data_IF_544346128775
#
_entry.id   IF_544346128775
#
_cell.length_a   1.000
_cell.length_b   1.000
_cell.length_c   1.000
_cell.angle_alpha   90.00
_cell.angle_beta   90.00
_cell.angle_gamma   90.00
#
_symmetry.space_group_name_H-M   'P 1'
#
loop_
_entity.id
_entity.type
_entity.pdbx_description
1 polymer ?
#
# COMPACT_ATOMS: atom_id res chain seq x y z
N UNK A 1 2.91 -29.07 21.03
CA UNK A 1 3.49 -29.28 19.78
C UNK A 1 2.76 -28.73 18.69
N UNK A 2 2.94 -27.33 18.24
CA UNK A 2 2.49 -26.91 17.52
C UNK A 2 2.74 -27.62 15.88
N UNK A 3 1.99 -28.05 14.88
CA UNK A 3 2.41 -28.20 13.84
C UNK A 3 2.41 -27.21 12.94
N UNK A 4 4.15 -27.01 12.14
CA UNK A 4 3.69 -25.73 11.87
C UNK A 4 2.99 -25.94 10.54
N UNK A 5 1.77 -24.96 10.57
CA UNK A 5 1.16 -25.15 9.48
C UNK A 5 1.60 -24.45 8.31
N UNK A 6 1.91 -25.55 7.35
CA UNK A 6 2.09 -24.71 5.56
C UNK A 6 1.30 -25.03 4.88
N UNK A 7 1.30 -23.63 4.79
CA UNK A 7 0.32 -23.25 3.52
C UNK A 7 0.93 -23.38 2.40
N UNK A 8 0.49 -23.39 1.21
CA UNK A 8 0.00 -23.69 -0.08
C UNK A 8 -0.47 -23.42 -1.07
N UNK A 9 -0.42 -22.88 -2.46
CA UNK A 9 -1.34 -22.47 -3.23
C UNK A 9 -1.67 -23.78 -4.57
N UNK A 10 -2.93 -23.79 -4.63
CA UNK A 10 -3.11 -24.48 -5.90
C UNK A 10 -3.69 -23.86 -6.26
N UNK A 11 -3.83 -24.04 -7.87
CA UNK A 11 -4.44 -23.52 -9.08
C UNK A 11 -5.89 -24.52 -8.82
N UNK A 12 -6.88 -24.11 -8.82
CA UNK A 12 -8.55 -24.57 -9.10
C UNK A 12 -9.28 -24.20 -9.85
N UNK A 13 -9.28 -24.71 -11.37
CA UNK A 13 -9.58 -23.67 -12.84
C UNK A 13 -9.35 -22.54 -12.67
N UNK A 14 -10.19 -21.95 -13.03
CA UNK A 14 -9.36 -20.50 -13.11
C UNK A 14 -8.33 -19.47 -12.01
N UNK A 15 -8.99 -19.99 -10.56
CA UNK A 15 -8.40 -19.54 -9.67
C UNK A 15 -7.50 -20.17 -8.92
N UNK A 16 -6.76 -19.21 -8.30
CA UNK A 16 -5.46 -19.79 -6.82
C UNK A 16 -6.27 -19.58 -6.06
N UNK A 17 -6.49 -20.85 -5.48
CA UNK A 17 -6.63 -21.81 -3.90
C UNK A 17 -5.93 -22.02 -2.82
N UNK A 18 -5.91 -21.38 -1.98
CA UNK A 18 -5.37 -21.77 -0.43
C UNK A 18 -5.10 -23.09 0.09
N UNK A 19 -4.25 -24.15 0.50
CA UNK A 19 -4.50 -24.95 0.82
C UNK A 19 -3.41 -25.12 2.18
N UNK A 20 -4.04 -25.77 3.88
CA UNK A 20 -3.14 -26.38 4.92
C UNK A 20 -2.66 -27.47 4.86
N UNK A 21 -1.76 -28.18 4.63
CA UNK A 21 -1.72 -29.46 4.70
C UNK A 21 -2.35 -30.16 3.57
N UNK A 22 -3.33 -30.77 3.58
CA UNK A 22 -4.30 -31.60 2.75
C UNK A 22 -5.66 -31.01 2.48
N UNK A 23 -6.11 -30.11 3.38
CA UNK A 23 -7.62 -29.31 3.31
C UNK A 23 -7.40 -27.69 3.03
N UNK A 24 -8.82 -27.50 1.88
CA UNK A 24 -8.32 -26.16 1.46
C UNK A 24 -8.82 -25.41 2.84
N UNK A 25 -8.19 -24.18 2.76
CA UNK A 25 -8.46 -22.93 3.72
C UNK A 25 -10.07 -22.27 3.32
N UNK A 26 -10.72 -21.87 4.10
CA UNK A 26 -11.80 -21.89 3.80
C UNK A 26 -12.17 -20.49 5.01
N UNK A 27 -12.98 -19.23 4.88
CA UNK A 27 -13.64 -18.25 5.49
C UNK A 27 -14.37 -18.46 6.34
N UNK A 28 -14.71 -17.68 7.44
CA UNK A 28 -15.54 -18.28 8.76
C UNK A 28 -16.80 -19.23 8.21
N UNK A 29 -17.78 -18.39 7.06
CA UNK A 29 -18.76 -19.09 6.89
C UNK A 29 -18.84 -20.42 5.66
N UNK A 30 -17.19 -20.58 5.56
CA UNK A 30 -17.12 -22.00 4.98
C UNK A 30 -16.62 -21.94 2.94
N UNK A 31 -17.22 -20.45 2.77
CA UNK A 31 -16.51 -19.93 1.42
C UNK A 31 -15.12 -20.29 0.83
N UNK A 32 -14.88 -20.86 -0.01
CA UNK A 32 -13.21 -21.07 -0.01
C UNK A 32 -12.59 -20.35 -0.69
N UNK A 33 -11.39 -19.95 0.36
CA UNK A 33 -10.23 -18.69 -0.07
C UNK A 33 -9.29 -18.88 -1.35
N UNK A 34 -10.30 -18.68 -2.55
CA UNK A 34 -9.60 -18.55 -3.75
C UNK A 34 -9.60 -17.86 -4.28
N UNK A 35 -8.77 -17.33 -5.44
CA UNK A 35 -8.44 -15.88 -6.01
C UNK A 35 -8.48 -15.29 -7.08
N UNK A 36 -9.01 -14.88 -8.35
CA UNK A 36 -7.89 -15.19 -9.78
C UNK A 36 -6.83 -14.48 -9.87
N UNK A 37 -6.20 -13.65 -9.11
CA UNK A 37 -5.02 -12.54 -9.00
C UNK A 37 -4.64 -13.64 -8.04
N UNK A 38 -3.54 -14.60 -8.24
CA UNK A 38 -1.88 -15.17 -7.63
C UNK A 38 -1.51 -14.33 -6.23
N UNK A 39 -1.58 -12.89 -6.55
CA UNK A 39 -0.57 -12.41 -5.93
C UNK A 39 -1.40 -11.56 -4.92
N UNK A 40 -2.26 -11.75 -4.65
CA UNK A 40 -3.34 -11.02 -3.82
C UNK A 40 -3.34 -12.74 -2.44
N UNK A 41 -3.56 -14.15 -3.48
CA UNK A 41 -3.41 -15.60 -2.38
C UNK A 41 -1.65 -15.79 -2.11
N UNK A 42 -0.66 -15.13 -2.53
CA UNK A 42 0.87 -15.08 -2.10
C UNK A 42 0.70 -13.94 -0.71
N UNK A 43 -0.06 -12.92 -0.96
CA UNK A 43 0.00 -11.88 0.28
C UNK A 43 -0.99 -12.46 1.25
N UNK A 44 -1.89 -12.97 0.79
CA UNK A 44 -3.03 -13.89 2.07
C UNK A 44 -2.08 -14.88 2.35
N UNK A 45 -1.21 -16.14 1.90
CA UNK A 45 -0.26 -17.14 2.43
C UNK A 45 0.75 -16.37 3.48
N UNK A 46 1.44 -15.01 2.90
CA UNK A 46 2.60 -14.59 3.73
C UNK A 46 1.86 -14.10 5.18
N UNK A 47 0.84 -13.37 4.77
CA UNK A 47 0.23 -12.43 6.11
C UNK A 47 -0.23 -13.84 7.25
N UNK A 48 -1.00 -14.65 6.72
CA UNK A 48 -1.57 -16.16 7.70
C UNK A 48 0.19 -16.04 8.34
N UNK A 49 1.61 -16.65 7.63
CA UNK A 49 2.64 -17.38 8.01
C UNK A 49 3.51 -16.47 9.35
N UNK A 50 3.04 -14.70 8.66
CA UNK A 50 3.29 -13.22 9.52
C UNK A 50 2.36 -13.09 11.07
N UNK A 51 1.06 -13.90 10.64
CA UNK A 51 0.15 -13.25 12.09
C UNK A 51 0.20 -14.47 12.83
N UNK A 52 0.95 -15.22 13.21
CA UNK A 52 0.98 -16.21 14.25
C UNK A 52 2.61 -15.84 15.01
N UNK A 53 2.94 -14.49 14.37
CA UNK A 53 3.69 -13.39 15.65
C UNK A 53 2.87 -12.92 16.31
N UNK A 54 1.56 -12.38 15.96
CA UNK A 54 1.21 -11.06 15.81
C UNK A 54 -0.38 -11.65 16.19
N UNK A 55 -1.38 -11.50 17.48
CA UNK A 55 -2.77 -11.89 17.08
C UNK A 55 -3.41 -11.18 17.22
N UNK A 56 -3.29 -9.97 17.15
CA UNK A 56 -3.87 -8.40 17.24
C UNK A 56 -4.22 -7.36 16.43
N UNK A 57 -4.18 -7.95 14.61
CA UNK A 57 -3.90 -6.88 13.71
C UNK A 57 -4.78 -7.72 12.97
N UNK A 58 -5.23 -6.87 12.06
CA UNK A 58 -7.02 -6.81 10.86
C UNK A 58 -5.31 -7.44 10.08
N UNK A 59 -5.43 -8.74 9.25
CA UNK A 59 -4.70 -9.39 7.99
C UNK A 59 -5.70 -9.77 6.92
N UNK A 60 -4.70 -10.07 5.80
CA UNK A 60 -4.95 -9.92 4.78
C UNK A 60 -6.10 -11.11 4.82
N UNK A 61 -6.12 -12.11 5.16
CA UNK A 61 -7.17 -13.56 5.54
C UNK A 61 -8.54 -12.90 5.98
N UNK A 62 -8.45 -12.00 6.91
CA UNK A 62 -9.09 -11.29 7.36
C UNK A 62 -10.38 -10.30 6.67
N UNK A 63 -9.70 -9.80 5.87
CA UNK A 63 -10.32 -8.54 5.03
C UNK A 63 -10.73 -9.39 3.27
N UNK A 64 -10.12 -10.37 3.10
CA UNK A 64 -10.25 -11.55 2.14
C UNK A 64 -11.89 -12.42 2.88
N UNK A 65 -11.85 -12.62 3.81
CA UNK A 65 -13.39 -12.93 4.64
C UNK A 65 -14.28 -12.28 4.31
N UNK A 66 -13.85 -11.01 5.09
CA UNK A 66 -14.66 -10.04 4.88
C UNK A 66 -15.68 -9.74 3.74
N UNK A 67 -14.80 -9.73 2.71
CA UNK A 67 -15.15 -9.37 0.93
C UNK A 67 -15.45 -10.58 0.82
N UNK A 68 -15.44 -11.67 0.75
CA UNK A 68 -16.10 -12.88 0.13
C UNK A 68 -17.42 -12.71 0.57
N UNK A 69 -17.60 -12.75 2.27
CA UNK A 69 -19.07 -12.97 2.39
C UNK A 69 -19.95 -12.05 2.65
N UNK A 70 -19.74 -10.70 2.29
CA UNK A 70 -20.36 -9.66 2.03
C UNK A 70 -20.45 -8.37 0.92
N UNK A 71 -19.75 -9.51 0.07
CA UNK A 71 -19.97 -8.80 -1.71
C UNK A 71 -21.66 -8.72 -1.67
N UNK A 72 -22.60 -9.37 -1.87
CA UNK A 72 -24.40 -9.07 -2.08
C UNK A 72 -24.79 -8.49 -1.65
N UNK A 73 -24.72 -7.98 0.00
CA UNK A 73 -25.09 -7.42 0.82
C UNK A 73 -24.81 -5.98 0.82
N UNK A 74 -23.91 -5.83 0.90
CA UNK A 74 -22.70 -4.36 0.08
C UNK A 74 -23.29 -3.51 -0.99
N UNK A 75 -23.44 -4.60 -1.89
CA UNK A 75 -23.76 -3.89 -3.24
C UNK A 75 -25.63 -3.57 -3.11
N UNK A 76 -26.18 -4.61 -2.50
CA UNK A 76 -27.79 -4.04 -1.66
C UNK A 76 -27.27 -2.52 -1.22
N UNK A 77 -26.77 -2.91 -0.85
CA UNK A 77 -27.24 -1.51 0.53
C UNK A 77 -26.32 -0.20 -0.04
N UNK A 78 -25.30 -0.33 -0.88
CA UNK A 78 -24.67 0.99 -1.77
C UNK A 78 -26.26 1.62 -2.99
N UNK A 79 -27.12 0.16 -3.26
CA UNK A 79 -27.87 0.25 -4.67
C UNK A 79 -28.72 1.46 -3.58
N UNK A 80 -28.93 1.10 -2.46
CA UNK A 80 -30.38 2.18 -1.52
C UNK A 80 -29.79 3.20 -1.15
N UNK A 81 -28.41 2.98 -0.09
CA UNK A 81 -28.15 4.47 0.71
C UNK A 81 -27.10 5.13 0.19
N UNK A 82 -26.55 4.87 -0.99
CA UNK A 82 -25.36 5.45 -1.59
C UNK A 82 -25.23 7.11 -1.50
N UNK A 83 -26.52 7.41 -2.63
CA UNK A 83 -26.74 9.01 -2.79
C UNK A 83 -27.02 9.83 -1.04
N UNK A 84 -27.76 9.08 -0.55
CA UNK A 84 -27.96 9.69 1.45
C UNK A 84 -26.43 9.53 1.80
N UNK A 85 -25.85 8.31 1.85
CA UNK A 85 -24.48 8.50 2.36
C UNK A 85 -23.53 9.83 1.65
N UNK A 86 -23.61 10.20 0.36
CA UNK A 86 -22.80 11.12 -0.23
C UNK A 86 -23.62 12.43 0.46
N UNK A 87 -24.50 12.89 0.17
CA UNK A 87 -25.33 14.05 0.64
C UNK A 87 -24.81 14.49 2.21
N UNK A 88 -25.05 13.11 3.47
CA UNK A 88 -24.92 13.27 4.02
C UNK A 88 -22.93 13.42 4.76
N UNK A 89 -22.27 13.37 3.22
CA UNK A 89 -20.81 13.41 3.69
C UNK A 89 -19.80 14.43 5.12
N UNK A 90 -19.31 14.25 5.71
CA UNK A 90 -18.96 15.19 6.38
C UNK A 90 -17.30 16.39 5.73
N UNK A 91 -16.89 15.60 4.54
CA UNK A 91 -15.59 16.34 4.09
C UNK A 91 -16.78 17.50 3.14
N UNK A 92 -18.42 17.08 2.05
CA UNK A 92 -18.86 17.83 1.48
C UNK A 92 -19.14 18.62 2.66
N UNK A 93 -19.90 18.67 3.71
CA UNK A 93 -20.32 19.57 4.87
C UNK A 93 -19.66 20.38 5.59
N UNK A 94 -18.02 20.11 5.65
CA UNK A 94 -17.26 21.00 5.92
C UNK A 94 -16.74 22.05 4.78
N UNK A 95 -17.13 22.48 3.44
CA UNK A 95 -16.94 23.08 2.79
C UNK A 95 -18.05 24.46 3.06
N UNK A 96 -18.86 23.69 3.13
CA UNK A 96 -20.55 24.89 3.24
C UNK A 96 -19.92 25.65 4.44
N UNK A 97 -19.27 25.07 5.32
CA UNK A 97 -19.23 25.97 6.55
C UNK A 97 -18.57 26.79 6.40
N UNK A 98 -17.31 27.20 5.19
CA UNK A 98 -16.55 28.40 5.29
C UNK A 98 -17.42 29.61 4.42
N UNK A 99 -18.95 28.98 3.88
CA UNK A 99 -19.78 29.80 2.69
C UNK A 99 -20.43 30.94 3.40
N UNK A 100 -20.88 30.32 4.34
CA UNK A 100 -22.13 30.94 5.19
C UNK A 100 -22.26 31.01 6.93
N UNK A 101 -21.58 31.97 7.42
CA UNK A 101 -21.85 32.07 8.95
C UNK A 101 -20.75 32.24 9.97
N UNK A 102 -20.41 33.02 10.42
CA UNK A 102 -19.90 33.46 12.12
C UNK A 102 -20.06 32.47 13.32
N UNK A 103 -19.39 31.25 13.33
CA UNK A 103 -19.21 30.40 14.47
C UNK A 103 -20.11 31.28 15.89
N UNK A 104 -21.21 30.92 17.00
CA UNK A 104 -21.13 30.68 18.37
C UNK A 104 -20.07 30.65 18.71
N UNK A 105 -19.20 31.64 18.95
CA UNK A 105 -17.65 31.34 19.53
C UNK A 105 -17.60 30.64 21.07
N UNK A 106 -18.47 30.66 21.57
CA UNK A 106 -19.21 29.62 23.06
C UNK A 106 -18.55 28.52 22.85
N UNK A 107 -19.23 27.81 21.41
CA UNK A 107 -19.76 26.28 21.59
C UNK A 107 -18.21 26.20 21.09
N UNK A 108 -17.75 26.64 20.42
CA UNK A 108 -16.25 26.04 19.92
C UNK A 108 -15.21 26.26 21.31
N UNK A 109 -15.83 27.11 22.09
CA UNK A 109 -14.41 27.31 23.13
C UNK A 109 -14.72 26.18 24.39
N UNK A 110 -15.85 25.97 24.36
CA UNK A 110 -15.81 24.84 25.33
C UNK A 110 -15.58 23.33 24.84
N UNK A 111 -15.83 23.22 23.51
CA UNK A 111 -15.02 22.42 22.83
C UNK A 111 -13.29 22.30 23.07
N UNK A 112 -13.05 23.24 22.67
CA UNK A 112 -10.90 23.73 22.44
C UNK A 112 -11.23 23.47 24.44
N UNK A 113 -11.50 24.03 25.51
CA UNK A 113 -11.16 23.69 26.68
C UNK A 113 -11.16 22.45 27.43
N UNK A 114 -11.77 21.50 26.77
CA UNK A 114 -12.27 20.13 27.36
C UNK A 114 -11.41 19.42 26.58
N UNK A 115 -10.62 20.13 25.53
CA UNK A 115 -9.67 18.85 24.20
C UNK A 115 -9.07 19.72 23.18
N UNK A 116 -7.66 20.63 23.80
CA UNK A 116 -6.99 21.19 23.04
C UNK A 116 -6.40 20.56 22.20
N UNK A 117 -6.11 19.46 21.70
CA UNK A 117 -5.94 19.11 20.42
C UNK A 117 -6.27 19.09 19.02
N UNK A 118 -8.04 19.18 19.40
CA UNK A 118 -9.17 19.52 18.48
C UNK A 118 -8.38 20.90 17.40
N UNK A 119 -7.76 21.85 18.13
CA UNK A 119 -7.65 22.97 17.65
C UNK A 119 -6.02 22.87 16.38
N UNK A 120 -5.66 21.56 16.48
CA UNK A 120 -4.48 21.37 15.71
C UNK A 120 -5.40 20.42 14.53
N UNK A 121 -5.96 19.55 14.83
CA UNK A 121 -6.74 18.99 13.90
C UNK A 121 -7.71 20.02 12.60
N UNK A 122 -8.60 20.33 13.38
CA UNK A 122 -9.61 21.55 13.05
C UNK A 122 -8.45 22.25 12.14
N UNK A 123 -7.54 22.96 12.20
CA UNK A 123 -6.67 23.52 12.03
C UNK A 123 -5.61 23.14 10.32
N UNK A 124 -4.90 21.79 10.57
CA UNK A 124 -3.99 21.78 9.84
C UNK A 124 -4.49 20.55 9.08
N UNK A 125 -5.13 19.32 9.41
CA UNK A 125 -5.87 18.72 8.67
C UNK A 125 -6.78 19.09 7.82
N UNK A 126 -7.49 19.58 8.22
CA UNK A 126 -8.45 20.32 6.87
C UNK A 126 -8.09 21.15 5.56
N UNK A 127 -6.61 21.61 5.69
CA UNK A 127 -6.31 22.01 4.69
C UNK A 127 -5.82 20.97 3.57
N UNK A 128 -5.06 19.76 4.15
CA UNK A 128 -4.36 18.80 3.03
C UNK A 128 -5.31 18.26 2.51
N UNK A 129 -6.55 17.44 3.47
CA UNK A 129 -7.75 16.92 2.75
C UNK A 129 -8.82 17.97 1.24
N UNK A 130 -9.21 19.65 1.87
CA UNK A 130 -9.82 20.06 1.11
C UNK A 130 -8.64 20.44 0.15
N UNK A 131 -7.45 20.18 0.00
CA UNK A 131 -6.61 20.25 -1.57
C UNK A 131 -6.46 18.51 -2.03
N UNK A 132 -6.68 17.76 -1.15
CA UNK A 132 -6.88 16.39 -1.88
C UNK A 132 -8.29 16.21 -2.71
N UNK A 133 -8.96 16.92 -1.96
CA UNK A 133 -10.49 16.72 -2.29
C UNK A 133 -10.85 17.84 -3.59
N UNK A 134 -10.01 18.68 -3.62
CA UNK A 134 -10.16 19.57 -4.70
C UNK A 134 -9.29 18.88 -5.89
N UNK A 135 -8.45 18.06 -5.71
CA UNK A 135 -7.71 18.11 -7.07
C UNK A 135 -8.94 16.60 -7.47
N UNK A 136 -9.00 15.40 -6.56
CA UNK A 136 -9.80 14.65 -6.82
C UNK A 136 -11.05 15.15 -7.60
N UNK A 137 -12.02 16.74 -7.27
CA UNK A 137 -12.79 16.32 -8.05
C UNK A 137 -12.37 17.14 -9.50
N UNK A 138 -11.13 18.16 -9.43
CA UNK A 138 -10.45 18.57 -11.11
C UNK A 138 -10.64 17.34 -11.57
N UNK A 139 -9.99 16.29 -11.26
CA UNK A 139 -9.24 14.95 -11.92
C UNK A 139 -11.00 14.17 -12.38
N UNK A 140 -11.95 14.43 -11.65
CA UNK A 140 -12.89 13.76 -12.09
C UNK A 140 -14.28 14.51 -12.65
N UNK A 141 -13.94 15.76 -13.47
CA UNK A 141 -14.58 16.63 -14.19
C UNK A 141 -15.81 17.09 -13.50
N UNK A 142 -15.79 17.28 -11.90
CA UNK A 142 -16.44 17.70 -11.15
C UNK A 142 -16.23 19.27 -10.46
N UNK A 143 -17.07 19.52 -10.48
CA UNK A 143 -17.07 21.39 -10.40
C UNK A 143 -16.87 21.72 -8.61
N UNK A 144 -14.76 22.06 -8.90
CA UNK A 144 -14.58 22.66 -7.19
C UNK A 144 -16.09 23.86 -7.20
N UNK A 145 -16.80 24.34 -7.61
CA UNK A 145 -17.93 25.35 -7.58
C UNK A 145 -19.38 24.33 -6.90
N UNK A 146 -19.41 24.21 -6.06
CA UNK A 146 -20.03 22.84 -5.54
C UNK A 146 -21.35 23.62 -5.75
N UNK A 147 -21.60 24.73 -5.16
CA UNK A 147 -22.69 25.48 -4.97
C UNK A 147 -23.52 25.70 -6.25
N UNK A 148 -23.22 25.80 -7.72
CA UNK A 148 -23.61 25.64 -8.53
C UNK A 148 -24.61 24.87 -9.18
N UNK A 149 -24.24 23.63 -8.85
CA UNK A 149 -24.87 22.26 -9.17
C UNK A 149 -24.91 21.04 -8.07
N UNK A 150 -25.20 20.96 -6.72
CA UNK A 150 -25.30 19.90 -5.59
C UNK A 150 -25.69 18.44 -6.02
N UNK A 151 -26.81 18.49 -6.99
CA UNK A 151 -27.65 17.08 -7.08
C UNK A 151 -26.60 16.04 -8.09
N UNK A 152 -26.70 17.42 -9.39
CA UNK A 152 -25.11 16.63 -9.73
C UNK A 152 -24.05 16.26 -9.81
N UNK A 153 -23.34 16.95 -8.82
CA UNK A 153 -22.28 16.80 -8.33
C UNK A 153 -22.34 15.39 -7.96
N UNK A 154 -23.33 15.35 -6.72
CA UNK A 154 -23.83 14.04 -6.21
C UNK A 154 -24.36 12.37 -7.09
N UNK A 155 -24.67 13.10 -8.28
CA UNK A 155 -24.60 12.33 -8.95
C UNK A 155 -23.44 11.42 -10.18
N UNK A 156 -22.37 12.07 -10.10
CA UNK A 156 -20.86 11.78 -10.63
C UNK A 156 -20.30 11.40 -10.06
N UNK A 157 -20.09 11.48 -8.56
CA UNK A 157 -19.69 10.82 -7.21
C UNK A 157 -20.21 9.11 -7.47
N UNK A 158 -21.86 9.44 -7.20
CA UNK A 158 -22.34 7.97 -7.11
C UNK A 158 -22.08 7.01 -8.09
N UNK A 159 -21.59 7.65 -9.42
CA UNK A 159 -21.80 7.05 -10.64
C UNK A 159 -20.05 6.33 -10.51
N UNK A 160 -18.69 6.86 -10.35
CA UNK A 160 -17.66 6.52 -9.81
C UNK A 160 -17.91 5.54 -9.12
N UNK A 161 -18.64 5.94 -7.49
CA UNK A 161 -18.63 4.43 -7.17
C UNK A 161 -18.40 3.51 -7.14
N UNK A 162 -20.13 3.57 -8.47
CA UNK A 162 -20.60 2.25 -8.74
C UNK A 162 -20.14 1.82 -9.96
N UNK A 163 -18.93 2.72 -10.41
CA UNK A 163 -17.69 1.89 -11.62
C UNK A 163 -16.86 0.81 -10.49
N UNK A 164 -16.41 0.86 -9.64
CA UNK A 164 -15.69 0.08 -8.59
C UNK A 164 -16.85 -1.69 -8.29
N UNK A 165 -15.29 -2.13 -8.92
CA UNK A 165 -16.12 -3.48 -8.37
C UNK A 165 -16.22 -4.13 -7.52
N UNK A 166 -17.53 -5.12 -7.22
CA UNK A 166 -18.10 -5.63 -5.23
C UNK A 166 -16.98 -5.44 -4.91
N UNK A 167 -15.77 -5.88 -4.79
CA UNK A 167 -14.81 -6.08 -3.98
C UNK A 167 -14.45 -5.24 -4.10
N UNK A 168 -14.03 -4.13 -4.11
CA UNK A 168 -13.32 -2.63 -3.70
C UNK A 168 -14.50 -2.03 -3.22
N UNK A 169 -15.74 -2.16 -3.75
CA UNK A 169 -16.84 -1.40 -2.59
C UNK A 169 -17.31 -1.81 -1.15
N UNK A 170 -16.38 -3.10 -1.05
CA UNK A 170 -16.55 -3.88 0.27
C UNK A 170 -15.39 -3.31 0.69
N UNK A 171 -14.26 -3.14 0.33
CA UNK A 171 -13.10 -2.25 1.25
C UNK A 171 -13.36 -0.68 1.09
N UNK A 172 -14.22 0.04 0.33
CA UNK A 172 -14.87 1.02 0.21
C UNK A 172 -15.84 1.23 1.47
N UNK A 173 -16.46 0.35 2.22
CA UNK A 173 -17.18 0.07 3.18
C UNK A 173 -16.73 -0.04 4.34
N UNK A 174 -15.47 -0.85 4.48
CA UNK A 174 -14.75 -1.34 5.61
C UNK A 174 -14.21 -0.02 5.85
N UNK A 175 -13.48 0.56 5.24
CA UNK A 175 -12.56 2.00 5.77
C UNK A 175 -13.75 2.78 5.98
N UNK A 176 -15.19 2.80 5.18
CA UNK A 176 -16.30 4.07 6.27
C UNK A 176 -16.61 3.45 7.37
N UNK A 177 -16.49 2.11 7.90
CA UNK A 177 -17.20 1.87 9.05
C UNK A 177 -16.08 1.90 10.13
N UNK A 178 -14.92 2.14 9.66
CA UNK A 178 -13.60 2.57 10.89
C UNK A 178 -14.21 3.86 11.36
N UNK A 179 -14.96 5.08 11.06
CA UNK A 179 -14.79 6.45 11.18
C UNK A 179 -16.60 6.52 11.70
N UNK A 180 -17.64 5.43 10.78
CA UNK A 180 -19.08 5.46 11.01
C UNK A 180 -20.06 6.62 10.34
N UNK A 181 -19.19 7.37 8.73
CA UNK A 181 -19.70 8.32 8.42
C UNK A 181 -19.07 8.86 7.24
N UNK A 182 -20.09 9.12 6.35
CA UNK A 182 -19.38 9.34 5.00
C UNK A 182 -18.51 8.45 4.34
N UNK A 183 -18.27 8.52 2.93
CA UNK A 183 -17.69 7.88 2.15
C UNK A 183 -17.32 7.70 1.09
N UNK A 184 -16.47 9.32 0.96
CA UNK A 184 -15.66 10.00 0.03
C UNK A 184 -14.38 10.20 0.66
N UNK A 185 -13.74 10.05 2.28
CA UNK A 185 -12.91 10.16 2.66
C UNK A 185 -11.82 8.58 2.39
N UNK A 186 -12.81 7.33 2.49
CA UNK A 186 -12.07 5.87 2.34
C UNK A 186 -12.21 6.38 0.45
N UNK A 187 -12.61 6.75 -0.41
CA UNK A 187 -12.74 6.51 -1.51
C UNK A 187 -11.90 7.47 -2.22
N UNK A 188 -11.37 8.60 -1.66
CA UNK A 188 -10.28 9.55 -1.90
C UNK A 188 -8.85 9.03 -1.49
N UNK A 189 -8.91 7.89 -0.73
CA UNK A 189 -7.60 6.59 -0.15
C UNK A 189 -7.75 6.17 -1.37
N UNK A 190 -8.67 5.02 -1.56
CA UNK A 190 -8.81 4.07 -2.99
C UNK A 190 -8.56 4.17 -4.35
N UNK A 191 -8.41 5.87 -4.40
CA UNK A 191 -8.18 6.57 -5.40
C UNK A 191 -6.43 7.36 -5.56
N UNK A 192 -6.20 7.32 -4.39
CA UNK A 192 -5.00 7.35 -4.38
C UNK A 192 -4.54 9.23 -3.97
N UNK A 193 -5.68 9.91 -3.85
CA UNK A 193 -5.74 11.48 -3.69
C UNK A 193 -5.52 11.58 -2.38
N UNK A 194 -5.33 10.50 -1.46
CA UNK A 194 -4.96 10.97 0.35
C UNK A 194 -4.17 9.75 0.43
N UNK A 195 -3.39 9.99 1.80
CA UNK A 195 -2.80 8.97 2.35
C UNK A 195 -3.16 8.86 3.27
N UNK A 196 -2.77 7.21 3.94
CA UNK A 196 -3.28 6.62 5.04
C UNK A 196 -2.98 7.55 6.28
N UNK A 197 -1.77 8.17 7.01
CA UNK A 197 -1.64 9.18 7.86
C UNK A 197 -2.68 10.20 7.25
N UNK A 198 -2.84 10.57 6.39
CA UNK A 198 -3.89 11.86 6.23
C UNK A 198 -5.48 11.45 6.18
N UNK A 199 -5.78 9.94 6.21
CA UNK A 199 -7.09 9.53 6.22
C UNK A 199 -7.12 9.36 8.04
N UNK A 200 -6.30 8.53 8.59
CA UNK A 200 -6.28 8.28 10.11
C UNK A 200 -6.52 9.99 10.69
N UNK A 201 -6.01 11.02 10.21
CA UNK A 201 -6.31 12.24 11.08
C UNK A 201 -7.47 12.72 10.64
N UNK A 202 -8.15 12.21 9.57
CA UNK A 202 -9.28 13.34 9.07
C UNK A 202 -10.63 12.08 9.79
N UNK A 203 -10.39 10.38 9.52
CA UNK A 203 -11.29 9.72 10.67
C UNK A 203 -11.14 10.31 11.79
N UNK A 204 -10.08 10.31 12.83
CA UNK A 204 -10.37 10.61 14.32
C UNK A 204 -11.28 11.79 14.10
N UNK A 205 -11.28 12.90 13.71
CA UNK A 205 -11.67 13.80 13.28
C UNK A 205 -13.30 13.99 13.24
N UNK A 206 -13.45 12.86 12.50
CA UNK A 206 -15.23 12.38 11.75
C UNK A 206 -15.54 12.17 13.60
N UNK A 207 -14.61 11.07 13.57
CA UNK A 207 -15.13 9.79 14.92
C UNK A 207 -15.47 10.57 16.15
N UNK A 208 -14.61 11.80 16.49
CA UNK A 208 -14.58 12.41 17.83
C UNK A 208 -16.73 14.02 17.51
N UNK A 209 -16.37 13.96 16.21
CA UNK A 209 -17.39 15.20 15.89
C UNK A 209 -18.82 14.27 15.98
N UNK A 210 -18.53 13.31 15.54
CA UNK A 210 -20.12 12.42 15.50
C UNK A 210 -20.10 11.78 17.22
N UNK A 211 -19.04 11.67 17.89
CA UNK A 211 -19.44 11.04 19.38
C UNK A 211 -20.39 12.39 20.28
N UNK A 212 -20.03 13.60 19.57
CA UNK A 212 -20.51 14.70 19.93
C UNK A 212 -22.06 14.95 19.38
N UNK A 213 -22.63 14.30 18.38
CA UNK A 213 -23.78 14.04 17.66
C UNK A 213 -24.46 13.34 18.09
N UNK A 214 -25.52 12.91 18.80
CA UNK A 214 -26.55 11.52 18.57
C UNK A 214 -27.26 11.80 17.14
N UNK A 215 -26.43 11.19 16.20
CA UNK A 215 -27.12 10.92 14.94
C UNK A 215 -25.74 10.10 14.09
N UNK A 216 -25.71 8.78 13.44
CA UNK A 216 -25.84 8.55 12.04
C UNK A 216 -26.73 6.64 12.42
N UNK A 217 -27.66 6.60 12.26
CA UNK A 217 -28.66 5.27 12.10
C UNK A 217 -28.29 4.50 11.29
N UNK A 218 -28.13 4.80 9.73
CA UNK A 218 -27.30 4.69 8.58
C UNK A 218 -26.21 3.37 8.57
N UNK A 219 -25.43 3.50 9.53
CA UNK A 219 -24.08 2.54 9.53
C UNK A 219 -24.45 1.45 10.09
N UNK A 220 -25.96 1.81 11.35
CA UNK A 220 -26.51 0.54 12.23
C UNK A 220 -26.35 -0.61 11.43
N UNK A 221 -27.15 -0.01 9.98
CA UNK A 221 -27.77 -1.06 8.68
C UNK A 221 -26.76 -1.63 7.38
N UNK A 222 -25.20 -1.64 7.93
CA UNK A 222 -24.58 -1.94 7.38
C UNK A 222 -24.16 -3.25 7.41
N UNK A 223 -24.16 -4.01 6.61
CA UNK A 223 -24.10 -5.70 6.85
C UNK A 223 -22.86 -6.24 7.60
N UNK A 224 -21.97 -5.45 8.36
CA UNK A 224 -20.95 -5.95 8.77
C UNK A 224 -21.08 -6.52 10.37
N UNK A 225 -21.98 -7.06 10.67
CA UNK A 225 -22.17 -7.46 12.47
C UNK A 225 -21.64 -8.43 13.32
N UNK A 226 -20.78 -8.37 13.94
CA UNK A 226 -20.10 -9.16 14.67
C UNK A 226 -18.80 -9.91 14.26
N UNK A 227 -18.22 -9.18 13.51
CA UNK A 227 -16.78 -9.58 12.96
C UNK A 227 -15.65 -9.31 14.14
N UNK A 228 -15.23 -9.98 15.28
CA UNK A 228 -14.42 -9.42 15.54
C UNK A 228 -12.67 -9.80 15.21
N UNK A 229 -12.59 -8.99 13.61
CA UNK A 229 -11.69 -9.37 12.53
C UNK A 229 -11.88 -7.27 12.46
N UNK A 230 -12.27 -6.41 12.36
CA UNK A 230 -12.35 -5.98 12.53
C UNK A 230 -12.21 -4.62 13.88
N UNK A 231 -11.20 -3.70 14.10
CA UNK A 231 -11.01 -2.85 14.95
C UNK A 231 -12.08 -2.60 15.89
N UNK A 232 -12.58 -2.85 16.88
CA UNK A 232 -13.76 -2.23 17.73
C UNK A 232 -13.25 -0.96 18.48
N UNK A 233 -13.56 0.31 17.98
CA UNK A 233 -13.04 1.40 18.77
C UNK A 233 -13.76 0.92 20.07
N UNK A 234 -13.44 0.47 21.06
CA UNK A 234 -14.01 0.65 22.35
C UNK A 234 -13.78 2.16 23.41
N UNK A 235 -14.39 2.18 24.14
CA UNK A 235 -14.72 4.04 24.79
C UNK A 235 -13.26 3.72 25.34
N UNK A 236 -12.36 3.09 25.48
CA UNK A 236 -11.47 2.96 26.52
C UNK A 236 -9.95 3.55 26.16
N UNK A 237 -9.62 3.48 24.61
CA UNK A 237 -9.02 3.91 23.72
C UNK A 237 -8.18 4.86 24.24
N UNK A 238 -6.72 5.51 24.45
CA UNK A 238 -6.03 6.82 24.46
C UNK A 238 -5.98 6.92 22.68
N UNK A 239 -5.80 8.31 22.42
CA UNK A 239 -6.09 9.09 21.11
C UNK A 239 -4.74 8.46 20.64
N UNK A 240 -3.83 8.11 21.35
CA UNK A 240 -2.17 7.73 20.02
C UNK A 240 -2.57 6.08 19.91
N UNK A 241 -3.31 5.71 21.21
CA UNK A 241 -3.41 4.04 20.15
C UNK A 241 -4.11 4.19 19.54
N UNK A 242 -5.09 5.18 19.52
CA UNK A 242 -6.44 5.10 18.06
C UNK A 242 -6.01 5.76 16.69
N UNK A 243 -5.19 6.73 16.58
CA UNK A 243 -3.99 7.29 15.36
C UNK A 243 -3.93 5.85 14.48
N UNK A 244 -2.99 4.85 15.31
CA UNK A 244 -1.21 3.88 14.73
C UNK A 244 -2.31 2.76 14.68
N UNK A 245 -4.05 2.68 15.53
CA UNK A 245 -4.85 1.43 15.28
C UNK A 245 -5.77 1.84 13.66
N UNK A 246 -6.47 3.42 13.23
CA UNK A 246 -7.17 3.07 12.43
C UNK A 246 -5.63 3.45 11.41
N UNK A 247 -4.74 3.78 11.21
CA UNK A 247 -4.04 3.90 10.60
C UNK A 247 -2.92 2.70 9.66
N UNK A 248 -3.12 1.60 10.92
CA UNK A 248 -2.69 0.54 10.14
C UNK A 248 -3.22 -0.64 9.68
N UNK A 249 -4.66 -0.34 10.06
CA UNK A 249 -5.68 -0.60 9.81
C UNK A 249 -6.19 -0.47 8.08
N UNK A 250 -6.13 0.80 8.02
CA UNK A 250 -6.36 1.74 6.79
C UNK A 250 -5.14 1.20 5.74
N UNK A 251 -3.64 1.23 6.19
CA UNK A 251 -2.58 0.24 5.44
C UNK A 251 -2.97 -1.22 4.72
N UNK A 252 -3.84 -1.75 6.00
CA UNK A 252 -4.22 -3.56 5.34
C UNK A 252 -5.07 -3.05 4.33
N UNK A 253 -5.98 -2.37 4.77
CA UNK A 253 -7.44 -2.28 3.76
C UNK A 253 -7.29 -2.22 2.53
N UNK A 254 -5.87 -1.02 2.68
CA UNK A 254 -5.31 -0.20 1.26
C UNK A 254 -4.05 -1.39 0.32
N UNK A 255 -3.79 -2.25 1.46
CA UNK A 255 -2.52 -2.60 0.49
C UNK A 255 -3.39 -4.01 0.14
N UNK A 256 -4.48 -4.75 0.91
CA UNK A 256 -5.80 -4.97 -0.05
C UNK A 256 -5.83 -4.94 -0.97
N UNK A 257 -6.85 -3.92 -1.22
CA UNK A 257 -7.36 -3.38 -2.38
C UNK A 257 -6.35 -2.80 -3.17
N UNK A 258 -5.54 -2.58 -3.34
CA UNK A 258 -4.37 -2.84 -4.53
C UNK A 258 -4.39 -3.93 -5.20
N UNK A 259 -4.97 -5.21 -4.67
CA UNK A 259 -4.77 -6.47 -5.87
C UNK A 259 -5.99 -6.71 -6.41
N UNK A 260 -7.12 -5.98 -6.06
CA UNK A 260 -8.70 -5.82 -6.53
C UNK A 260 -8.47 -4.74 -7.68
N UNK A 261 -7.38 -4.02 -7.64
CA UNK A 261 -7.27 -2.91 -8.70
C UNK A 261 -6.80 -3.07 -10.43
N UNK A 262 -7.94 -4.42 -11.00
CA UNK A 262 -7.40 -4.65 -12.25
C UNK A 262 -8.66 -3.44 -12.99
N UNK A 263 -7.50 -2.61 -13.73
CA UNK A 263 -7.64 -1.90 -14.93
C UNK A 263 -7.91 -0.53 -14.45
N UNK A 264 -7.70 0.38 -13.40
CA UNK A 264 -7.59 2.09 -13.61
C UNK A 264 -6.42 2.43 -13.91
N UNK A 265 -5.47 2.03 -14.06
CA UNK A 265 -4.42 2.27 -15.33
C UNK A 265 -3.94 1.78 -16.41
N UNK A 266 -4.45 1.01 -17.36
CA UNK A 266 -3.88 0.10 -18.60
C UNK A 266 -2.30 1.11 -18.90
N UNK A 267 -2.16 2.24 -19.02
CA UNK A 267 -1.09 2.75 -18.77
C UNK A 267 0.21 3.29 -17.99
N UNK A 268 -0.41 2.92 -16.83
CA UNK A 268 0.94 2.75 -16.18
C UNK A 268 1.98 1.50 -16.13
N UNK A 269 3.12 2.14 -16.59
CA UNK A 269 4.33 1.19 -16.76
C UNK A 269 4.55 0.02 -15.57
N UNK A 270 4.84 0.90 -14.63
CA UNK A 270 5.33 0.48 -13.72
C UNK A 270 4.37 -0.46 -12.52
N UNK A 271 3.07 -0.41 -13.12
CA UNK A 271 2.00 -1.48 -12.77
C UNK A 271 2.40 -2.85 -13.39
N UNK A 272 2.68 -2.45 -14.61
CA UNK A 272 2.27 -3.74 -15.59
C UNK A 272 4.21 -4.13 -15.44
N UNK A 273 5.07 -3.75 -14.95
CA UNK A 273 5.96 -4.37 -14.27
C UNK A 273 6.13 -5.29 -13.19
N UNK A 274 4.94 -4.11 -12.42
CA UNK A 274 5.28 -5.14 -11.35
C UNK A 274 4.20 -6.53 -11.42
N UNK A 275 3.12 -6.08 -12.32
CA UNK A 275 2.54 -7.46 -12.83
C UNK A 275 3.65 -8.58 -13.41
N UNK A 276 4.28 -8.54 -14.15
CA UNK A 276 5.12 -9.77 -14.75
C UNK A 276 5.34 -10.42 -13.47
N UNK A 277 5.65 -9.76 -12.35
CA UNK A 277 6.61 -10.56 -11.22
C UNK A 277 8.30 -11.05 -11.80
N UNK A 278 9.06 -11.32 -10.38
CA UNK A 278 10.42 -11.57 -10.72
C UNK A 278 10.56 -12.17 -11.66
N UNK A 279 11.76 -12.00 -12.40
CA UNK A 279 12.47 -12.66 -13.54
C UNK A 279 13.97 -12.53 -13.87
N UNK A 280 14.27 -13.05 -14.85
CA UNK A 280 16.00 -13.13 -14.88
C UNK A 280 16.61 -11.55 -15.13
N UNK A 281 15.27 -11.01 -15.51
CA UNK A 281 15.49 -9.56 -15.94
C UNK A 281 14.57 -8.36 -15.09
N UNK A 282 13.88 -8.90 -13.87
CA UNK A 282 13.74 -8.21 -12.87
C UNK A 282 13.06 -8.31 -11.52
N UNK A 283 14.10 -8.10 -10.44
CA UNK A 283 13.99 -8.22 -9.20
C UNK A 283 12.74 -7.24 -8.48
N UNK A 284 12.47 -7.60 -7.34
CA UNK A 284 12.01 -6.72 -6.36
C UNK A 284 12.48 -6.85 -4.68
N UNK A 285 12.77 -5.60 -4.23
CA UNK A 285 13.07 -5.16 -2.91
C UNK A 285 12.33 -4.43 -2.03
N UNK A 286 11.70 -4.57 -0.66
CA UNK A 286 10.68 -4.21 -0.23
C UNK A 286 11.32 -2.72 -0.16
N UNK A 287 12.68 -2.79 0.09
CA UNK A 287 13.37 -1.58 1.14
C UNK A 287 14.48 -1.42 0.06
N UNK A 288 15.46 -0.50 0.81
CA UNK A 288 17.04 -0.30 0.69
C UNK A 288 17.58 -0.82 2.11
N UNK A 289 17.60 -0.42 2.89
CA UNK A 289 18.56 -0.86 3.86
C UNK A 289 17.37 -0.97 5.42
N UNK A 290 16.11 -0.80 5.22
CA UNK A 290 15.42 -0.83 6.79
C UNK A 290 14.99 -2.78 6.26
N UNK A 291 15.07 -3.43 7.68
CA UNK A 291 14.67 -4.89 7.99
C UNK A 291 13.70 -4.63 8.46
N UNK A 292 12.53 -4.44 7.86
CA UNK A 292 10.92 -4.48 8.39
C UNK A 292 10.84 -5.81 9.75
N UNK A 293 11.73 -6.95 9.66
CA UNK A 293 10.84 -7.48 10.91
C UNK A 293 11.74 -7.34 12.34
N UNK A 294 12.82 -6.46 12.04
CA UNK A 294 13.75 -6.24 13.30
C UNK A 294 12.96 -4.56 13.30
N UNK A 295 13.00 -3.68 12.51
CA UNK A 295 12.56 -2.54 12.68
C UNK A 295 13.68 -1.65 12.94
N UNK A 296 14.73 -1.70 12.02
CA UNK A 296 16.31 -1.30 12.46
C UNK A 296 17.06 -0.80 10.57
N UNK A 297 17.96 -0.20 10.77
CA UNK A 297 18.70 -0.14 9.48
C UNK A 297 19.43 -1.59 9.71
N UNK A 298 19.85 -1.80 8.76
CA UNK A 298 20.29 -3.10 8.25
C UNK A 298 21.53 -3.28 7.51
N UNK A 299 22.59 -3.84 7.11
CA UNK A 299 23.90 -3.51 6.10
C UNK A 299 23.25 -4.84 5.46
N UNK A 300 22.85 -5.98 5.49
CA UNK A 300 22.63 -7.04 4.62
C UNK A 300 21.42 -6.68 3.94
N UNK A 301 20.41 -6.16 4.15
CA UNK A 301 19.22 -5.53 3.42
C UNK A 301 19.83 -4.22 1.93
N UNK A 302 21.27 -3.28 2.63
CA UNK A 302 21.67 -2.95 1.29
C UNK A 302 22.54 -3.80 0.91
N UNK A 303 23.31 -4.78 0.86
CA UNK A 303 24.19 -5.81 0.77
C UNK A 303 23.00 -6.35 -0.57
N UNK A 304 22.11 -6.93 -0.26
CA UNK A 304 21.15 -8.19 -1.40
C UNK A 304 20.62 -6.98 -2.02
N UNK A 305 20.39 -5.68 -1.91
CA UNK A 305 20.15 -4.71 -3.24
C UNK A 305 21.44 -4.53 -4.34
N UNK A 306 22.84 -4.01 -3.30
CA UNK A 306 23.93 -4.13 -4.39
C UNK A 306 24.45 -5.62 -5.12
N UNK A 307 23.89 -6.59 -4.10
CA UNK A 307 24.12 -8.39 -5.41
C UNK A 307 23.25 -7.73 -6.41
N UNK A 308 22.19 -7.70 -6.39
CA UNK A 308 21.01 -7.53 -7.63
C UNK A 308 21.88 -6.35 -8.39
N UNK A 309 21.97 -5.48 -8.30
CA UNK A 309 22.62 -4.73 -9.45
C UNK A 309 23.81 -4.88 -9.65
N UNK A 310 25.01 -5.79 -8.77
CA UNK A 310 26.12 -6.12 -9.61
C UNK A 310 25.38 -7.38 -10.55
N UNK A 311 24.83 -8.42 -10.29
CA UNK A 311 24.49 -9.43 -11.12
C UNK A 311 23.77 -9.04 -12.44
N UNK A 312 22.94 -7.90 -12.24
CA UNK A 312 22.13 -7.35 -13.74
C UNK A 312 23.63 -6.65 -14.91
N UNK A 313 24.47 -6.17 -13.49
CA UNK A 313 25.60 -5.73 -14.42
C UNK A 313 26.28 -6.85 -15.14
N UNK A 314 26.97 -7.86 -14.31
CA UNK A 314 27.74 -8.79 -14.72
C UNK A 314 27.04 -9.75 -16.06
N UNK A 315 25.31 -9.80 -16.20
CA UNK A 315 24.67 -10.43 -16.98
C UNK A 315 24.36 -9.49 -18.56
N UNK A 316 23.05 -9.63 -18.28
CA UNK A 316 22.20 -9.12 -19.62
C UNK A 316 21.55 -8.00 -18.98
N UNK A 317 21.70 -7.52 -18.04
CA UNK A 317 21.04 -6.51 -17.66
C UNK A 317 19.62 -6.68 -17.01
N UNK A 318 18.93 -5.34 -16.08
CA UNK A 318 18.05 -5.76 -15.80
C UNK A 318 17.18 -4.93 -14.98
N UNK A 319 15.85 -4.96 -14.57
CA UNK A 319 15.48 -3.76 -13.46
C UNK A 319 15.29 -4.27 -12.17
N UNK A 320 15.46 -3.13 -11.22
CA UNK A 320 15.62 -3.67 -9.64
C UNK A 320 14.31 -2.95 -9.06
N UNK A 321 13.32 -2.76 -8.74
CA UNK A 321 12.01 -2.35 -7.94
C UNK A 321 12.29 -2.33 -6.70
N UNK A 322 12.58 -0.97 -6.22
CA UNK A 322 12.86 -1.11 -4.62
C UNK A 322 11.58 -0.25 -3.80
N UNK A 323 11.44 -0.57 -2.84
CA UNK A 323 9.79 -0.17 -2.51
C UNK A 323 8.52 -1.13 -3.27
N UNK A 324 9.10 -2.46 -3.51
CA UNK A 324 7.83 -3.53 -3.84
C UNK A 324 7.90 -4.55 -3.35
N UNK A 325 7.53 -5.48 -2.39
CA UNK A 325 7.45 -6.70 -1.75
C UNK A 325 7.64 -7.16 -3.04
N UNK A 326 8.23 -9.09 -2.82
CA UNK A 326 7.63 -10.28 -3.40
C UNK A 326 7.16 -10.48 -3.81
N UNK A 327 5.30 -10.29 -2.80
CA UNK A 327 3.96 -10.82 -3.44
C UNK A 327 3.52 -9.18 -4.49
N UNK A 328 4.32 -8.65 -4.84
CA UNK A 328 4.15 -7.23 -5.83
C UNK A 328 3.39 -6.26 -4.88
N UNK A 329 2.68 -6.34 -3.51
CA UNK A 329 2.26 -5.27 -3.34
C UNK A 329 3.80 -4.00 -3.26
N UNK A 330 2.81 -3.03 -3.12
CA UNK A 330 3.88 -1.60 -2.44
C UNK A 330 4.22 -1.55 -1.43
N UNK A 331 5.73 -1.54 -1.08
CA UNK A 331 6.19 -1.06 0.21
C UNK A 331 6.03 0.55 0.81
N UNK A 332 6.71 0.85 -0.65
CA UNK A 332 7.02 2.05 -0.68
C UNK A 332 8.84 2.62 -0.47
N UNK A 333 9.38 3.46 -0.60
CA UNK A 333 10.94 4.02 -0.04
C UNK A 333 10.47 4.49 1.28
N UNK A 334 9.63 4.75 1.38
CA UNK A 334 9.27 5.78 2.57
C UNK A 334 9.44 4.80 3.90
N UNK A 335 9.15 3.79 4.08
CA UNK A 335 10.24 2.82 5.03
C UNK A 335 11.49 2.51 5.49
N UNK A 336 12.13 3.21 4.38
CA UNK A 336 13.87 3.50 4.49
C UNK A 336 13.93 4.72 5.56
N UNK A 337 12.84 5.52 6.24
CA UNK A 337 12.75 6.45 6.68
C UNK A 337 14.30 7.57 6.21
N UNK A 338 14.39 7.77 5.43
CA UNK A 338 14.54 9.06 4.78
C UNK A 338 14.38 10.02 4.97
N UNK A 339 14.59 11.54 5.29
CA UNK A 339 13.51 12.60 5.16
C UNK A 339 12.87 13.22 4.24
N UNK A 340 13.73 12.64 2.32
CA UNK A 340 13.43 12.97 1.64
C UNK A 340 13.73 12.13 0.45
N UNK A 341 13.35 12.30 -0.84
CA UNK A 341 13.35 11.41 -1.77
C UNK A 341 14.97 11.66 -2.73
N UNK A 342 15.53 12.96 -2.42
CA UNK A 342 16.76 13.00 -2.69
C UNK A 342 18.13 12.36 -2.10
N UNK A 343 17.56 12.31 -0.69
CA UNK A 343 18.91 11.71 0.36
C UNK A 343 18.42 10.14 0.41
N UNK A 344 17.48 9.26 -0.34
CA UNK A 344 17.31 8.16 -0.61
C UNK A 344 18.24 7.72 -1.32
N UNK A 345 18.23 8.72 -3.04
CA UNK A 345 18.80 8.85 -4.17
C UNK A 345 19.94 8.70 -3.88
N UNK A 346 20.52 9.59 -2.93
CA UNK A 346 21.76 10.20 -2.62
C UNK A 346 22.40 8.97 -1.80
N UNK A 347 21.86 8.66 -0.95
CA UNK A 347 22.58 7.11 -0.13
C UNK A 347 22.68 5.85 -1.04
N UNK A 348 21.45 5.60 -2.18
CA UNK A 348 21.79 4.67 -3.25
C UNK A 348 23.17 5.05 -3.95
N UNK A 349 22.99 5.51 -4.68
CA UNK A 349 24.03 6.10 -5.37
C UNK A 349 25.80 6.33 -4.22
N UNK A 350 25.79 6.46 -3.52
CA UNK A 350 26.93 6.61 -2.70
C UNK A 350 27.06 4.71 -3.03
N UNK A 351 26.16 4.18 -2.17
CA UNK A 351 25.93 2.50 -1.53
C UNK A 351 26.84 1.95 -3.32
N UNK A 352 26.43 2.60 -4.24
CA UNK A 352 26.79 1.83 -5.89
C UNK A 352 28.22 2.39 -5.82
N UNK A 353 28.44 3.63 -5.43
CA UNK A 353 29.86 4.25 -6.03
C UNK A 353 30.88 3.52 -5.27
N UNK A 354 30.92 3.23 -3.78
CA UNK A 354 31.42 3.33 -2.79
C UNK A 354 31.84 1.58 -2.69
N UNK A 355 31.02 0.59 -3.28
CA UNK A 355 30.80 -0.73 -3.38
C UNK A 355 31.09 -1.48 -4.43
N UNK A 356 30.56 -0.95 -5.75
CA UNK A 356 30.61 -1.66 -6.98
C UNK A 356 31.55 -0.77 -8.15
N UNK A 357 31.64 0.29 -7.50
CA UNK A 357 32.90 1.48 -8.33
C UNK A 357 32.17 2.30 -9.26
N UNK A 358 32.65 3.89 -9.42
CA UNK A 358 31.79 4.83 -9.80
C UNK A 358 31.91 4.47 -11.27
N UNK A 359 33.21 3.68 -12.04
CA UNK A 359 32.95 3.25 -13.38
C UNK A 359 31.75 2.35 -14.17
N UNK A 360 31.03 2.50 -12.92
CA UNK A 360 29.41 1.27 -13.07
C UNK A 360 28.20 2.39 -14.06
N UNK A 361 28.45 3.71 -13.34
CA UNK A 361 27.20 4.80 -13.20
C UNK A 361 27.05 5.13 -14.81
N UNK A 362 27.77 5.14 -15.95
CA UNK A 362 27.25 5.07 -17.30
C UNK A 362 26.20 3.89 -17.67
N UNK A 363 26.02 2.31 -16.80
CA UNK A 363 25.23 1.78 -16.72
C UNK A 363 24.30 1.36 -16.20
N UNK A 364 24.06 2.53 -14.87
CA UNK A 364 22.50 2.49 -14.08
C UNK A 364 21.79 3.59 -14.44
N UNK A 365 20.57 3.57 -14.65
CA UNK A 365 19.49 4.24 -14.81
C UNK A 365 18.62 4.09 -12.97
N UNK A 366 18.17 5.55 -12.45
CA UNK A 366 17.58 5.67 -11.47
C UNK A 366 16.40 6.23 -11.57
N UNK A 367 15.19 5.41 -11.39
CA UNK A 367 14.14 6.64 -11.78
C UNK A 367 12.70 6.67 -10.28
N UNK A 368 12.27 7.57 -9.99
CA UNK A 368 11.21 7.32 -9.01
C UNK A 368 10.23 7.36 -9.69
N UNK A 369 9.14 6.60 -9.42
CA UNK A 369 7.75 6.67 -9.75
C UNK A 369 6.71 6.63 -8.28
N UNK A 370 5.76 7.28 -8.32
CA UNK A 370 5.03 7.37 -7.23
C UNK A 370 3.47 6.25 -8.37
N UNK A 371 3.22 5.61 -6.66
CA UNK A 371 2.15 4.36 -7.14
C UNK A 371 1.64 4.10 -5.82
N UNK A 372 0.09 4.61 -6.03
CA UNK A 372 -1.06 4.05 -4.50
C UNK A 372 0.00 4.76 -3.45
N UNK A 373 -0.25 5.92 -3.69
CA UNK A 373 0.89 6.68 -2.95
C UNK A 373 1.59 6.42 -1.98
N UNK A 374 2.37 5.86 -2.48
CA UNK A 374 3.80 4.95 -2.12
C UNK A 374 4.77 5.18 -3.07
N UNK A 375 6.23 5.73 -2.69
CA UNK A 375 7.20 5.98 -3.84
C UNK A 375 8.14 4.69 -4.02
N UNK A 376 7.95 4.27 -5.52
CA UNK A 376 9.10 3.03 -5.44
C UNK A 376 10.26 3.85 -6.58
N UNK A 377 11.85 3.20 -6.41
CA UNK A 377 12.71 3.55 -6.77
C UNK A 377 12.99 1.90 -8.04
N UNK A 378 13.23 2.67 -9.46
CA UNK A 378 13.55 2.00 -10.18
C UNK A 378 14.79 1.86 -10.64
N UNK A 379 15.19 0.84 -10.34
CA UNK A 379 16.73 0.71 -10.72
C UNK A 379 16.96 -0.13 -12.04
N UNK A 380 17.56 0.39 -13.17
CA UNK A 380 17.95 -0.39 -14.39
C UNK A 380 19.13 -0.29 -14.76
N UNK A 381 19.52 -1.62 -14.97
CA UNK A 381 20.83 -1.99 -15.21
C UNK A 381 21.12 -2.22 -16.71
N UNK A 382 22.11 -1.60 -17.42
CA UNK A 382 22.60 -2.50 -18.96
C UNK A 382 23.70 -3.28 -18.16
N UNK A 383 23.82 -4.19 -19.62
CA UNK A 383 24.84 -5.02 -19.64
C UNK A 383 26.10 -4.21 -19.30
N UNK A 384 26.77 -4.44 -18.47
CA UNK A 384 28.40 -3.87 -18.29
C UNK A 384 29.30 -4.64 -19.51
N UNK A 385 30.39 -4.04 -19.56
CA UNK A 385 31.60 -4.23 -20.48
C UNK A 385 32.78 -4.85 -19.62
N UNK A 386 32.72 -4.41 -18.38
CA UNK A 386 33.94 -5.34 -17.27
C UNK A 386 32.69 -5.82 -16.02
N UNK A 387 34.12 -7.12 -15.87
CA UNK A 387 32.99 -7.42 -14.36
C UNK A 387 33.00 -6.34 -13.37
N UNK A 388 31.87 -6.43 -12.71
CA UNK A 388 31.54 -5.44 -11.35
C UNK A 388 31.43 -6.51 -10.27
N UNK A 389 32.27 -6.23 -9.52
CA UNK A 389 32.66 -6.60 -8.04
C UNK A 389 31.77 -6.12 -6.81
N UNK A 390 30.92 -6.90 -6.05
CA UNK A 390 30.45 -6.05 -4.64
C UNK A 390 31.61 -6.53 -3.56
N UNK A 391 31.81 -5.02 -3.09
CA UNK A 391 32.91 -4.97 -1.74
C UNK A 391 32.45 -4.07 -1.20
N UNK A 392 31.47 -4.38 -0.02
CA UNK A 392 30.76 -3.90 0.94
C UNK A 392 31.78 -4.46 2.27
N UNK A 393 31.84 -3.18 2.99
CA UNK A 393 32.40 -3.39 4.06
C UNK A 393 32.00 -3.98 5.26
N UNK A 394 32.35 -5.44 5.56
CA UNK A 394 31.91 -6.59 6.45
C UNK A 394 31.80 -7.82 5.69
N UNK A 395 32.04 -7.53 4.80
CA UNK A 395 31.54 -8.98 3.52
C UNK A 395 32.94 -8.74 2.60
N UNK A 396 33.19 -10.42 2.28
CA UNK A 396 33.97 -10.64 1.21
C UNK A 396 33.81 -9.92 0.14
N UNK A 397 34.73 -9.63 -0.91
CA UNK A 397 34.67 -9.15 -2.33
C UNK A 397 34.01 -10.48 -3.27
N UNK A 398 33.27 -10.40 -3.28
CA UNK A 398 32.41 -11.15 -4.28
C UNK A 398 31.73 -10.73 -5.76
N UNK A 399 31.79 -12.05 -6.83
CA UNK A 399 31.01 -11.82 -7.87
C UNK A 399 29.74 -12.24 -8.23
N UNK A 400 28.95 -11.69 -8.71
CA UNK A 400 27.37 -12.00 -8.65
C UNK A 400 27.06 -11.86 -10.27
N UNK A 401 26.05 -13.01 -10.56
CA UNK A 401 25.13 -13.19 -12.07
C UNK A 401 24.20 -13.63 -11.54
N UNK A 402 23.03 -13.32 -12.49
CA UNK A 402 21.76 -13.98 -12.93
C UNK A 402 21.74 -15.24 -13.39
N UNK A 403 20.79 -16.23 -12.45
CA UNK A 403 20.81 -17.56 -13.11
C UNK A 403 19.29 -18.06 -12.56
N UNK A 404 18.48 -17.87 -13.74
CA UNK A 404 17.08 -17.85 -13.56
C UNK A 404 16.57 -16.23 -13.11
N UNK A 405 15.72 -16.36 -12.14
CA UNK A 405 14.84 -15.40 -11.27
C UNK A 405 15.97 -14.93 -10.07
N UNK A 406 16.89 -15.84 -9.80
CA UNK A 406 17.93 -15.43 -8.86
C UNK A 406 19.82 -14.81 -8.72
N UNK A 407 19.97 -14.20 -8.26
CA UNK A 407 21.64 -14.11 -8.18
C UNK A 407 22.24 -14.55 -7.51
N UNK A 408 23.29 -15.38 -8.17
CA UNK A 408 23.76 -16.61 -7.88
C UNK A 408 25.72 -15.93 -7.39
N UNK A 409 26.45 -16.00 -6.39
CA UNK A 409 27.51 -15.85 -6.10
C UNK A 409 28.17 -17.22 -6.53
N UNK A 410 29.35 -16.33 -7.63
CA UNK A 410 30.32 -17.53 -8.24
C UNK A 410 31.13 -17.49 -7.04
N UNK A 411 32.23 -18.96 -7.09
CA UNK A 411 33.45 -19.29 -6.76
C UNK A 411 34.45 -18.78 -7.90
N UNK A 412 35.74 -18.46 -7.09
CA UNK A 412 36.72 -17.90 -7.88
C UNK A 412 36.91 -18.28 -9.22
N UNK A 413 37.30 -19.37 -9.22
CA UNK A 413 37.45 -20.39 -10.22
C UNK A 413 36.59 -20.00 -11.36
N UNK A 414 35.10 -20.51 -10.93
CA UNK A 414 34.13 -20.14 -11.68
C UNK A 414 33.82 -18.56 -12.34
N UNK A 415 34.31 -17.61 -11.76
CA UNK A 415 34.08 -16.21 -12.08
C UNK A 415 35.21 -15.84 -13.14
N UNK A 416 36.20 -16.19 -12.87
CA UNK A 416 37.47 -16.21 -13.61
C UNK A 416 37.42 -16.55 -14.84
N UNK A 417 36.59 -17.92 -15.13
CA UNK A 417 35.67 -18.40 -16.27
C UNK A 417 35.16 -17.95 -17.18
N UNK A 418 34.09 -17.27 -16.32
CA UNK A 418 32.81 -16.55 -16.48
C UNK A 418 33.11 -15.17 -16.97
N UNK A 419 34.16 -14.59 -16.61
CA UNK A 419 34.88 -13.22 -16.74
C UNK A 419 35.51 -13.34 -18.23
N UNK A 420 36.17 -14.49 -18.38
CA UNK A 420 37.16 -14.71 -20.04
C UNK A 420 36.49 -14.50 -20.86
N UNK A 421 34.90 -15.39 -20.61
CA UNK A 421 34.11 -16.24 -21.89
C UNK A 421 33.05 -14.78 -22.24
N UNK A 422 32.98 -13.86 -21.02
CA UNK A 422 31.83 -12.96 -20.91
C UNK A 422 32.30 -11.62 -22.13
N UNK A 423 33.69 -10.86 -21.22
CA UNK A 423 33.88 -9.91 -21.03
C UNK A 423 35.50 -10.12 -21.75
N UNK A 424 35.42 -10.20 -23.11
CA UNK A 424 36.69 -10.23 -24.04
C UNK A 424 37.28 -9.03 -23.56
N UNK A 425 38.69 -9.66 -22.99
CA UNK A 425 40.18 -8.50 -23.02
C UNK A 425 40.67 -8.88 -23.88
N UNK A 426 40.06 -7.25 -24.54
CA UNK A 426 40.93 -6.46 -25.63
C UNK A 426 42.60 -6.82 -25.25
N UNK A 427 43.53 -7.28 -25.43
CA UNK A 427 44.78 -7.47 -25.38
C UNK A 427 45.25 -6.42 -26.18
N UNK A 428 45.72 -5.40 -25.53
CA UNK A 428 46.09 -3.90 -26.17
C UNK A 428 47.45 -4.17 -27.02
#
# INVERSE_FOLDING_TARGET
>A
MAEDKQYDIVMLGSEFAIISGQNYLNTPSGKLVAHRNIRLTQHIVRQLILSEISAEQLNAYDIFSTVAEHQAQIDVFLKEHLIELIKNDPILKLRNLKANQSYKINNLIDAIENAPYLLNLIIFGSSIILKGLNEFLIENNISPNYDENLEANYALIAELINQLNTELKVCLMLLSHLHKSGILLPFMLLQGTIFADEYANAAITIIFNNSLREEVQIYELVPFQNNNTLPHLDSDIKAENLFDTIRKTTIAINDYAFFLKDDVNPNSPLLQLIKQGESSYLEFKATLRWNIKSAKKDPAIEHATLKTIAAFLNSSGGSLLIGVRDDGSIEGIETDAFSDNDKFLLHLWNLIKSYLGQEFSPFIETKLEKLDCKTVCIVRCLAANRPAFLRQTGFDEEFYIRTGPGSSKLGISDALKYIADRFEIKKS
#
